data_IF_073904781613
#
_entry.id   IF_073904781613
#
_cell.length_a   1.000
_cell.length_b   1.000
_cell.length_c   1.000
_cell.angle_alpha   90.00
_cell.angle_beta   90.00
_cell.angle_gamma   90.00
#
_symmetry.space_group_name_H-M   'P 1'
#
loop_
_entity.id
_entity.type
_entity.pdbx_description
1 polymer ?
#
# COMPACT_ATOMS: atom_id res chain seq x y z
N UNK A 1 8.11 -4.17 13.44
CA UNK A 1 8.58 -2.80 13.14
C UNK A 1 8.70 -2.56 12.08
N UNK A 2 9.34 -2.29 10.68
CA UNK A 2 8.26 -2.08 9.34
C UNK A 2 7.23 -3.08 8.74
N UNK A 3 6.36 -2.24 8.77
CA UNK A 3 5.20 -3.69 8.03
C UNK A 3 4.84 -3.92 6.59
N UNK A 4 5.37 -2.38 5.80
CA UNK A 4 5.52 -2.57 4.18
C UNK A 4 4.31 -2.15 3.43
N UNK A 5 3.33 -2.07 4.26
CA UNK A 5 1.85 -1.92 3.64
C UNK A 5 1.25 -0.70 4.12
N UNK A 6 0.15 -0.29 3.08
CA UNK A 6 -0.29 1.01 3.53
C UNK A 6 -1.75 1.05 4.58
N UNK A 7 -2.17 2.13 5.09
CA UNK A 7 -3.24 2.18 5.99
C UNK A 7 -4.37 1.21 5.92
N UNK A 8 -4.57 1.46 4.19
CA UNK A 8 -5.77 0.67 4.18
C UNK A 8 -5.93 -0.73 3.99
N UNK A 9 -4.40 -1.10 3.42
CA UNK A 9 -3.91 -2.96 3.63
C UNK A 9 -3.65 -3.41 5.21
N UNK A 10 -3.09 -2.40 5.91
CA UNK A 10 -3.26 -2.91 7.16
C UNK A 10 -4.80 -3.22 7.74
N UNK A 11 -5.62 -2.11 7.76
CA UNK A 11 -7.20 -2.01 8.08
C UNK A 11 -7.27 -3.63 7.48
N UNK A 12 -7.17 -3.74 6.39
CA UNK A 12 -7.75 -5.58 5.61
C UNK A 12 -7.20 -6.36 6.62
N UNK A 13 -5.66 -5.92 7.00
CA UNK A 13 -4.75 -7.10 7.34
C UNK A 13 -5.53 -7.49 8.26
N UNK A 14 -5.46 -6.79 9.31
CA UNK A 14 -6.36 -6.66 10.87
C UNK A 14 -8.04 -7.17 10.79
N UNK A 15 -8.65 -6.56 10.02
CA UNK A 15 -10.05 -6.88 9.77
C UNK A 15 -10.27 -8.65 9.23
N UNK A 16 -9.50 -9.65 9.18
CA UNK A 16 -9.33 -11.47 9.18
C UNK A 16 -10.26 -11.45 10.80
N UNK A 17 -9.70 -10.93 11.31
CA UNK A 17 -10.34 -11.26 12.71
C UNK A 17 -11.03 -10.21 13.94
N UNK A 18 -11.04 -9.61 13.12
CA UNK A 18 -11.97 -8.24 13.41
C UNK A 18 -13.35 -8.30 13.01
N UNK A 19 -13.79 -8.13 11.94
CA UNK A 19 -14.89 -8.67 11.15
C UNK A 19 -15.68 -7.40 10.73
N UNK A 20 -14.97 -6.45 10.93
CA UNK A 20 -16.10 -4.53 10.56
C UNK A 20 -16.37 -4.82 9.08
N UNK A 21 -17.26 -4.16 8.98
CA UNK A 21 -17.98 -3.45 8.01
C UNK A 21 -16.83 -2.32 7.08
N UNK A 22 -15.87 -2.75 6.56
CA UNK A 22 -14.46 -2.34 6.18
C UNK A 22 -14.59 -1.75 4.50
N UNK A 23 -14.63 -0.59 4.20
CA UNK A 23 -14.29 -0.55 2.89
C UNK A 23 -12.82 0.64 2.72
N UNK A 24 -12.15 0.20 2.01
CA UNK A 24 -10.67 0.74 2.06
C UNK A 24 -10.89 1.22 0.16
N UNK A 25 -10.52 2.35 0.11
CA UNK A 25 -10.60 3.20 -0.96
C UNK A 25 -9.01 3.11 -1.88
N UNK A 26 -8.55 2.35 -2.69
CA UNK A 26 -7.54 2.32 -3.04
C UNK A 26 -6.51 3.94 -4.11
N UNK A 27 -5.35 4.04 -3.70
CA UNK A 27 -4.89 4.85 -4.14
C UNK A 27 -4.78 4.48 -5.73
N UNK A 28 -4.78 6.26 -6.69
CA UNK A 28 -4.40 5.25 -8.04
C UNK A 28 -3.33 5.89 -8.25
N UNK A 29 -2.22 5.04 -9.04
CA UNK A 29 -1.10 5.26 -9.98
C UNK A 29 -0.02 4.87 -8.58
N UNK A 30 -0.76 4.40 -7.43
CA UNK A 30 0.81 4.09 -6.56
C UNK A 30 1.21 2.63 -6.27
N UNK A 31 2.28 2.52 -6.47
CA UNK A 31 3.24 0.90 -6.70
C UNK A 31 4.42 1.00 -5.33
N UNK A 32 4.24 -0.19 -5.13
CA UNK A 32 5.16 -0.56 -3.64
C UNK A 32 6.49 -0.19 -4.04
N UNK A 33 7.12 0.28 -4.90
CA UNK A 33 8.38 1.03 -5.10
C UNK A 33 8.66 2.37 -4.93
N UNK A 34 6.90 2.47 -4.61
CA UNK A 34 7.15 4.60 -4.44
C UNK A 34 8.02 5.16 -3.02
N UNK A 35 8.54 5.57 -3.24
CA UNK A 35 9.09 6.21 -1.82
C UNK A 35 7.66 7.77 -1.88
N UNK A 36 7.53 8.22 -0.53
CA UNK A 36 6.62 9.53 -0.35
C UNK A 36 7.19 10.48 -1.75
N UNK A 37 8.87 10.26 -2.23
CA UNK A 37 9.45 11.58 -3.02
C UNK A 37 8.30 11.49 -4.16
N UNK A 38 8.24 10.26 -4.66
CA UNK A 38 7.82 9.37 -6.23
C UNK A 38 6.24 10.08 -6.27
N UNK A 39 5.88 10.05 -5.38
CA UNK A 39 4.32 10.38 -5.29
C UNK A 39 4.29 12.32 -5.77
N UNK A 40 4.94 13.18 -5.94
CA UNK A 40 5.17 14.06 -6.21
C UNK A 40 4.08 15.06 -5.27
N UNK A 41 3.45 14.85 -4.52
CA UNK A 41 2.87 15.67 -2.84
C UNK A 41 3.31 16.17 -2.29
N UNK A 42 3.40 17.08 -1.78
CA UNK A 42 3.96 17.84 -0.72
C UNK A 42 3.82 16.97 0.45
N UNK A 43 4.98 17.16 1.15
CA UNK A 43 4.91 16.82 3.01
C UNK A 43 4.40 17.40 3.57
N UNK A 44 3.73 16.87 4.49
CA UNK A 44 3.20 17.91 5.65
C UNK A 44 3.96 16.74 7.42
N UNK A 45 3.88 17.60 7.79
CA UNK A 45 4.67 17.00 9.47
C UNK A 45 3.84 16.41 10.16
N UNK A 46 4.26 14.86 10.19
CA UNK A 46 3.15 14.46 10.88
C UNK A 46 3.51 14.30 12.72
N UNK A 47 4.37 14.86 13.17
CA UNK A 47 4.92 15.58 14.22
C UNK A 47 5.89 16.64 14.53
N UNK A 48 5.70 17.19 15.87
CA UNK A 48 7.22 18.10 16.08
C UNK A 48 8.38 17.54 15.49
N UNK A 49 8.45 16.27 15.89
CA UNK A 49 9.81 15.22 15.32
C UNK A 49 10.17 15.17 14.26
N UNK A 50 8.98 14.83 13.29
CA UNK A 50 9.28 14.51 11.61
C UNK A 50 9.06 15.40 11.07
N UNK A 51 9.66 16.43 11.00
CA UNK A 51 9.52 17.50 9.97
C UNK A 51 9.53 17.30 8.34
N UNK A 52 10.51 16.63 8.24
CA UNK A 52 10.83 16.29 7.05
C UNK A 52 10.90 14.41 6.57
N UNK A 53 11.09 14.34 5.19
CA UNK A 53 11.62 12.92 4.95
C UNK A 53 12.40 12.60 5.22
N UNK A 54 13.78 13.30 5.77
CA UNK A 54 15.44 12.93 6.60
C UNK A 54 14.64 12.01 7.50
N UNK A 55 13.69 12.87 8.43
CA UNK A 55 13.09 12.22 10.02
C UNK A 55 12.21 11.12 9.52
N UNK A 56 11.35 10.94 8.16
CA UNK A 56 10.75 9.49 8.39
C UNK A 56 11.86 8.60 8.31
N UNK A 57 12.73 8.62 6.95
CA UNK A 57 13.51 7.86 7.17
C UNK A 57 14.74 7.45 8.55
N UNK A 58 15.02 8.30 8.93
CA UNK A 58 16.04 8.51 10.14
C UNK A 58 15.11 7.92 11.75
N UNK A 59 14.07 8.28 11.27
CA UNK A 59 13.04 7.61 12.90
C UNK A 59 13.17 5.97 13.37
N UNK A 60 13.26 4.86 12.26
CA UNK A 60 13.33 3.70 12.44
C UNK A 60 14.91 3.32 12.46
N UNK A 61 15.82 4.12 11.87
CA UNK A 61 17.09 4.07 11.69
C UNK A 61 17.38 3.98 13.47
N UNK A 62 17.20 5.24 14.33
CA UNK A 62 17.76 5.79 15.07
C UNK A 62 16.94 5.59 16.74
N UNK A 63 15.41 5.15 16.44
CA UNK A 63 14.46 5.26 17.50
C UNK A 63 14.57 3.70 18.23
N UNK A 64 15.17 3.11 18.22
CA UNK A 64 15.55 2.09 18.59
C UNK A 64 16.05 1.57 20.02
N UNK A 65 16.71 2.53 20.24
CA UNK A 65 17.49 2.53 21.78
C UNK A 65 17.09 2.66 22.74
N UNK A 66 15.70 2.95 23.32
CA UNK A 66 14.44 3.49 24.48
C UNK A 66 15.70 2.18 25.43
N UNK A 67 15.61 3.43 26.54
CA UNK A 67 16.01 2.65 28.31
C UNK A 67 17.81 2.23 28.31
N UNK A 68 18.16 2.35 26.68
CA UNK A 68 19.63 1.37 26.36
C UNK A 68 20.92 2.54 26.81
N UNK A 69 20.31 4.05 26.51
CA UNK A 69 21.62 5.53 26.60
C UNK A 69 21.51 5.48 25.49
N UNK A 70 21.32 4.66 23.91
CA UNK A 70 21.94 4.32 22.56
C UNK A 70 20.75 5.11 22.46
N UNK A 71 20.34 6.32 21.51
CA UNK A 71 19.44 7.57 21.47
C UNK A 71 19.27 8.33 20.45
N UNK A 72 18.81 8.67 19.62
CA UNK A 72 18.36 9.70 18.82
C UNK A 72 18.53 11.50 19.20
N UNK A 73 19.01 12.10 18.27
CA UNK A 73 19.20 13.65 17.76
C UNK A 73 18.98 13.75 16.75
N UNK A 74 18.50 15.29 16.69
CA UNK A 74 18.20 16.35 15.22
C UNK A 74 17.39 15.57 14.51
N UNK A 75 15.98 15.18 15.45
CA UNK A 75 14.58 14.27 14.76
C UNK A 75 15.20 13.56 14.11
N UNK A 76 15.61 12.70 14.50
CA UNK A 76 16.17 11.21 13.94
C UNK A 76 17.32 11.32 13.11
N UNK A 77 18.24 12.65 12.99
CA UNK A 77 19.24 12.56 12.19
C UNK A 77 20.52 11.82 12.63
N UNK A 78 20.71 11.95 13.79
CA UNK A 78 21.97 11.19 14.46
C UNK A 78 21.32 10.05 15.56
N UNK A 79 22.48 9.34 15.83
CA UNK A 79 22.00 8.54 16.81
C UNK A 79 23.44 8.29 17.37
N UNK A 80 23.16 8.31 18.62
CA UNK A 80 24.28 7.92 19.78
C UNK A 80 23.99 7.76 21.49
N UNK A 81 25.81 7.65 21.93
CA UNK A 81 25.13 7.54 23.73
C UNK A 81 26.63 7.89 23.72
N UNK A 82 26.78 8.06 25.34
CA UNK A 82 27.66 7.95 26.29
C UNK A 82 28.55 6.27 26.31
N UNK A 83 29.94 7.00 25.95
CA UNK A 83 31.17 5.83 26.18
C UNK A 83 31.34 5.52 24.67
N UNK A 84 30.48 5.90 23.54
CA UNK A 84 31.28 5.29 22.33
C UNK A 84 31.82 6.23 21.57
N UNK A 85 32.70 5.71 21.09
CA UNK A 85 33.79 6.69 20.12
C UNK A 85 32.68 6.49 18.67
N UNK A 86 33.06 7.96 18.34
CA UNK A 86 32.11 8.11 16.73
C UNK A 86 32.71 7.92 15.77
N UNK A 87 34.20 8.03 16.04
CA UNK A 87 35.24 7.83 14.73
C UNK A 87 34.70 5.67 14.46
N UNK A 88 34.96 5.14 15.63
CA UNK A 88 34.56 3.43 15.52
C UNK A 88 33.46 3.05 15.46
N UNK A 89 32.37 4.07 15.84
CA UNK A 89 31.21 3.46 15.27
C UNK A 89 30.90 3.68 14.15
N UNK A 90 31.37 4.41 13.13
CA UNK A 90 31.08 5.23 11.79
C UNK A 90 31.75 4.43 11.43
N UNK A 91 32.96 4.16 11.29
CA UNK A 91 33.91 2.84 10.58
C UNK A 91 32.85 1.47 10.56
N UNK A 92 32.52 0.99 11.94
CA UNK A 92 31.54 -0.20 11.96
C UNK A 92 30.29 0.27 10.82
N UNK A 93 29.59 1.15 10.76
CA UNK A 93 28.50 1.41 10.03
C UNK A 93 28.77 1.10 8.58
N UNK A 94 29.61 1.83 8.09
CA UNK A 94 30.40 2.27 6.73
C UNK A 94 30.96 0.96 6.60
N UNK A 95 31.24 0.33 6.99
CA UNK A 95 31.95 -0.93 6.84
C UNK A 95 31.22 -2.01 6.88
N UNK A 96 29.73 -2.02 7.47
CA UNK A 96 28.71 -3.25 7.39
C UNK A 96 28.16 -3.30 5.94
N UNK A 97 28.51 -2.37 4.62
CA UNK A 97 28.07 -1.94 3.69
C UNK A 97 26.12 -1.72 3.45
N UNK A 98 25.92 -1.04 4.59
CA UNK A 98 24.17 -0.90 4.25
C UNK A 98 23.96 0.35 3.15
N UNK A 99 23.13 -0.40 2.63
CA UNK A 99 22.90 0.62 0.81
C UNK A 99 21.79 1.84 1.18
N UNK A 100 22.57 3.50 0.44
CA UNK A 100 21.94 4.07 0.58
C UNK A 100 21.96 5.36 1.71
N UNK A 101 23.07 4.75 2.52
CA UNK A 101 23.19 5.62 3.72
C UNK A 101 25.07 5.93 4.22
N UNK A 102 25.29 6.72 4.74
CA UNK A 102 26.57 6.88 4.90
C UNK A 102 26.56 7.43 6.31
N UNK A 103 27.38 7.33 7.67
CA UNK A 103 27.58 7.73 8.74
C UNK A 103 28.64 8.27 8.98
N UNK A 104 28.36 9.56 9.22
CA UNK A 104 29.58 10.47 9.63
C UNK A 104 29.82 10.86 11.23
N UNK A 105 30.78 10.43 11.99
CA UNK A 105 31.07 10.98 13.15
C UNK A 105 31.31 12.25 13.67
N UNK A 106 30.21 12.13 14.75
CA UNK A 106 29.71 12.92 15.29
C UNK A 106 29.41 13.24 16.82
N UNK A 107 30.54 13.78 17.53
CA UNK A 107 30.35 14.19 18.95
C UNK A 107 29.16 14.85 19.34
N UNK A 108 28.21 14.66 20.55
CA UNK A 108 27.55 15.57 21.45
C UNK A 108 28.11 15.83 23.06
N UNK A 109 28.22 16.81 23.23
CA UNK A 109 29.49 16.94 24.33
C UNK A 109 30.04 15.62 25.07
N UNK A 110 29.94 15.02 25.55
CA UNK A 110 30.48 13.44 26.49
C UNK A 110 30.20 12.29 25.24
N UNK A 111 29.08 12.59 24.74
CA UNK A 111 28.56 11.36 24.16
C UNK A 111 28.90 11.16 22.60
N UNK A 112 29.45 10.00 22.32
CA UNK A 112 29.77 9.65 20.67
C UNK A 112 28.46 9.20 20.23
N UNK A 113 28.60 9.59 18.47
CA UNK A 113 27.45 8.99 17.75
C UNK A 113 27.80 9.22 16.54
N UNK A 114 26.76 9.11 15.37
CA UNK A 114 26.91 9.65 14.26
C UNK A 114 25.82 9.99 13.60
N UNK A 115 26.46 11.00 12.84
CA UNK A 115 25.03 11.71 11.81
C UNK A 115 24.83 10.67 10.98
N UNK A 116 23.66 10.46 10.47
CA UNK A 116 22.98 10.26 9.08
C UNK A 116 23.25 10.50 8.04
N UNK A 117 23.32 10.18 7.03
CA UNK A 117 23.64 11.15 5.31
C UNK A 117 22.93 10.05 4.29
N UNK A 118 21.71 10.01 3.95
CA UNK A 118 21.14 9.29 3.21
C UNK A 118 21.58 9.98 1.69
N UNK A 119 21.98 8.68 0.88
CA UNK A 119 22.45 9.24 -0.02
C UNK A 119 21.76 8.51 -1.56
N UNK A 120 20.61 7.47 -0.99
CA UNK A 120 19.90 7.45 -2.22
C UNK A 120 18.34 6.12 -1.01
N UNK A 121 17.53 7.12 -1.26
CA UNK A 121 16.32 6.60 -0.76
C UNK A 121 15.48 5.28 -0.96
N UNK A 122 15.70 5.36 -2.18
CA UNK A 122 15.42 3.71 -2.65
C UNK A 122 15.86 2.50 -2.24
N UNK A 123 17.42 2.43 -2.06
CA UNK A 123 18.13 1.44 -1.18
C UNK A 123 17.97 1.08 -0.04
N UNK A 124 17.81 2.39 0.64
CA UNK A 124 18.18 2.90 2.17
C UNK A 124 17.32 1.52 3.11
N UNK A 125 17.94 0.73 3.97
CA UNK A 125 16.70 0.41 4.87
C UNK A 125 16.99 0.88 6.11
N UNK A 126 15.72 1.42 6.54
CA UNK A 126 15.52 1.91 8.09
C UNK A 126 15.88 1.17 9.26
N UNK A 127 15.13 0.04 9.29
CA UNK A 127 14.93 -1.02 10.17
C UNK A 127 15.87 -1.69 10.47
N UNK A 128 16.52 -2.26 9.09
CA UNK A 128 17.93 -2.70 9.15
C UNK A 128 19.31 -2.35 9.99
N UNK A 129 19.29 -1.09 9.72
CA UNK A 129 19.94 0.04 9.92
C UNK A 129 19.90 0.27 11.72
N UNK A 130 18.72 0.39 11.86
CA UNK A 130 18.71 0.97 13.37
C UNK A 130 19.25 -0.54 14.13
N UNK A 131 18.73 -1.93 13.67
CA UNK A 131 19.50 -2.87 14.55
C UNK A 131 20.99 -2.99 14.43
N UNK A 132 21.68 -2.36 13.63
CA UNK A 132 23.10 -2.58 13.66
C UNK A 132 23.63 -1.55 14.21
N UNK A 133 22.71 -0.46 13.92
CA UNK A 133 23.63 1.03 15.37
C UNK A 133 23.58 0.27 16.40
N UNK A 134 22.78 -0.33 17.01
CA UNK A 134 22.19 -0.93 18.00
C UNK A 134 23.12 -2.08 18.82
N UNK A 135 23.55 -2.91 17.85
CA UNK A 135 24.53 -4.29 17.66
C UNK A 135 25.94 -3.33 18.06
N UNK A 136 26.03 -2.70 16.98
CA UNK A 136 27.57 -2.09 17.38
C UNK A 136 28.03 -0.59 18.42
N UNK A 137 26.84 0.05 18.93
CA UNK A 137 26.55 0.82 19.43
C UNK A 137 27.27 -0.01 21.24
N UNK A 138 26.18 -1.06 21.02
CA UNK A 138 26.51 -2.09 22.31
C UNK A 138 27.90 -2.44 22.55
N UNK A 139 28.29 -3.34 21.22
CA UNK A 139 30.03 -3.55 21.27
C UNK A 139 30.91 -3.01 21.44
N UNK A 140 30.50 -0.75 21.45
CA UNK A 140 31.50 -0.56 21.64
C UNK A 140 31.50 -0.04 23.34
N UNK A 141 30.31 0.39 23.49
CA UNK A 141 30.02 0.82 25.14
C UNK A 141 29.43 -0.49 26.11
N UNK A 142 29.15 -1.60 25.82
CA UNK A 142 28.74 -2.24 26.45
C UNK A 142 26.92 -2.54 27.67
N UNK A 143 26.31 -1.30 27.01
CA UNK A 143 25.12 -0.39 27.46
C UNK A 143 24.58 -1.65 28.31
N UNK A 144 24.02 -1.63 29.08
CA UNK A 144 22.84 -2.53 29.89
C UNK A 144 21.44 -2.80 28.89
N UNK A 145 21.54 -3.86 28.55
CA UNK A 145 19.68 -4.12 28.27
C UNK A 145 18.47 -3.96 28.92
N UNK A 146 17.62 -2.88 28.89
CA UNK A 146 16.09 -3.53 29.29
C UNK A 146 15.60 -4.78 29.57
N UNK A 147 15.33 -5.37 30.92
CA UNK A 147 14.80 -6.61 30.70
C UNK A 147 13.21 -6.21 30.96
N UNK A 148 11.86 -6.85 30.10
CA UNK A 148 11.00 -7.04 30.66
C UNK A 148 10.52 -7.92 32.20
N UNK A 149 9.77 -7.36 32.78
CA UNK A 149 9.37 -8.50 34.38
C UNK A 149 8.07 -8.42 34.35
N UNK A 150 7.54 -7.90 35.96
CA UNK A 150 6.02 -7.79 35.83
C UNK A 150 5.27 -6.58 35.08
N UNK A 151 6.39 -5.54 34.46
CA UNK A 151 6.07 -5.01 33.27
C UNK A 151 6.34 -4.76 32.41
N UNK A 152 6.13 -4.54 30.81
CA UNK A 152 6.82 -5.11 29.55
C UNK A 152 7.85 -3.27 29.64
N UNK A 153 9.12 -3.57 29.06
CA UNK A 153 9.97 -2.16 28.97
C UNK A 153 9.59 -1.45 27.50
N UNK A 154 10.01 -0.28 27.64
CA UNK A 154 9.51 0.27 26.56
C UNK A 154 10.60 -0.29 25.30
N UNK A 155 11.63 -0.78 25.54
CA UNK A 155 12.80 -1.44 24.71
C UNK A 155 11.88 -2.63 24.24
N UNK A 156 11.68 -3.70 24.90
CA UNK A 156 10.84 -4.67 24.13
C UNK A 156 9.53 -4.29 23.40
N UNK A 157 8.49 -3.33 24.13
CA UNK A 157 7.60 -2.95 23.03
C UNK A 157 7.78 -2.41 22.00
N UNK A 158 8.98 -1.79 22.02
CA UNK A 158 9.27 -0.86 20.88
C UNK A 158 9.57 -2.52 19.58
N UNK A 159 10.37 -3.13 19.95
CA UNK A 159 11.20 -4.20 19.38
C UNK A 159 9.85 -5.56 18.92
N UNK A 160 9.22 -5.32 20.02
CA UNK A 160 7.52 -6.60 19.98
C UNK A 160 8.21 -7.76 20.42
N UNK A 161 9.67 -7.82 20.61
CA UNK A 161 9.95 -9.25 21.47
C UNK A 161 11.12 -8.96 22.43
N UNK A 162 11.52 -9.58 23.44
CA UNK A 162 12.53 -10.14 24.01
C UNK A 162 13.63 -10.13 23.36
N UNK A 163 13.74 -11.15 22.62
CA UNK A 163 14.75 -11.74 21.78
C UNK A 163 15.80 -10.60 21.62
N UNK A 164 15.30 -9.34 20.61
CA UNK A 164 16.66 -8.48 20.37
C UNK A 164 17.65 -8.33 21.15
N UNK A 165 17.01 -7.42 22.88
CA UNK A 165 17.84 -7.92 23.90
C UNK A 165 18.66 -9.25 24.27
N UNK A 166 18.06 -10.07 24.24
CA UNK A 166 19.23 -11.63 24.83
C UNK A 166 19.77 -11.46 23.43
N UNK A 167 19.70 -11.30 22.42
CA UNK A 167 20.61 -11.12 21.10
C UNK A 167 21.79 -9.87 20.73
N UNK A 168 21.71 -9.09 21.63
CA UNK A 168 22.36 -7.79 21.94
C UNK A 168 23.44 -8.30 22.71
N UNK A 169 22.55 -8.88 24.55
CA UNK A 169 23.26 -9.36 25.64
C UNK A 169 24.25 -10.35 25.19
N UNK A 170 24.04 -11.41 24.36
CA UNK A 170 24.87 -12.56 23.57
C UNK A 170 25.88 -12.22 23.04
N UNK A 171 26.18 -10.66 22.61
CA UNK A 171 26.77 -9.90 21.63
C UNK A 171 27.06 -10.56 20.53
N UNK A 172 25.90 -10.82 19.47
CA UNK A 172 25.56 -11.62 17.87
C UNK A 172 26.05 -10.57 17.49
N UNK A 173 26.69 -10.69 16.31
CA UNK A 173 26.68 -9.49 14.87
C UNK A 173 25.69 -9.10 14.44
N UNK A 174 25.23 -7.51 13.87
CA UNK A 174 23.99 -7.79 12.99
C UNK A 174 23.38 -8.61 12.30
N UNK A 175 24.33 -9.38 11.16
CA UNK A 175 24.19 -10.51 10.44
C UNK A 175 23.52 -11.35 11.26
N UNK A 176 23.97 -12.02 12.19
CA UNK A 176 23.45 -12.34 13.26
C UNK A 176 21.96 -12.37 13.47
N UNK A 177 22.17 -11.45 14.30
CA UNK A 177 20.53 -10.62 14.34
C UNK A 177 19.44 -11.11 13.11
N UNK A 178 20.32 -10.26 12.42
CA UNK A 178 19.49 -10.63 10.96
C UNK A 178 18.69 -11.80 10.34
N UNK A 179 19.51 -12.60 10.60
CA UNK A 179 19.10 -14.17 10.27
C UNK A 179 18.03 -14.64 11.12
N UNK A 180 18.39 -14.37 12.45
CA UNK A 180 17.40 -15.01 13.54
C UNK A 180 15.75 -14.29 13.24
N UNK A 181 15.82 -13.15 13.11
CA UNK A 181 14.60 -12.66 12.88
C UNK A 181 14.16 -12.76 11.35
N UNK A 182 14.97 -13.31 10.62
CA UNK A 182 14.50 -13.59 8.90
C UNK A 182 13.06 -14.14 8.52
N UNK A 183 13.44 -15.51 9.46
CA UNK A 183 11.89 -16.16 9.20
C UNK A 183 10.65 -16.01 9.50
N UNK A 184 10.53 -15.16 10.26
CA UNK A 184 9.50 -14.62 10.88
C UNK A 184 9.16 -13.50 9.71
N UNK A 185 9.96 -12.79 9.36
CA UNK A 185 9.96 -11.31 8.38
C UNK A 185 9.74 -12.31 6.90
N UNK A 186 10.08 -13.27 6.57
CA UNK A 186 9.49 -13.77 5.75
C UNK A 186 8.65 -14.52 5.80
N UNK A 187 7.66 -14.97 6.82
CA UNK A 187 6.43 -15.65 6.89
C UNK A 187 5.71 -14.52 7.02
N UNK A 188 5.64 -13.19 7.85
CA UNK A 188 4.85 -11.81 7.50
C UNK A 188 4.99 -11.54 6.32
N UNK A 189 5.65 -11.37 5.19
CA UNK A 189 5.52 -10.94 3.90
C UNK A 189 5.01 -11.98 3.21
N UNK A 190 4.63 -13.08 3.66
CA UNK A 190 3.98 -13.84 2.96
C UNK A 190 2.86 -13.75 3.13
N UNK A 191 2.29 -13.87 4.67
CA UNK A 191 0.90 -13.58 4.95
C UNK A 191 0.55 -12.13 4.79
N UNK A 192 0.87 -11.31 4.28
CA UNK A 192 0.67 -9.86 3.88
C UNK A 192 0.01 -9.91 2.47
N UNK A 193 0.50 -10.94 1.90
CA UNK A 193 0.27 -10.61 0.14
C UNK A 193 -1.11 -11.05 -0.13
N UNK A 194 -2.07 -11.44 0.68
CA UNK A 194 -3.08 -11.52 1.20
C UNK A 194 -4.25 -10.23 0.88
N UNK A 195 -3.39 -9.54 1.38
CA UNK A 195 -4.08 -7.74 2.10
C UNK A 195 -3.35 -7.04 1.16
N UNK A 196 -2.54 -7.35 0.37
CA UNK A 196 -1.83 -6.31 -0.69
C UNK A 196 -2.78 -5.74 -1.37
N UNK A 197 -2.64 -4.09 -1.80
CA UNK A 197 -3.90 -3.71 -3.15
C UNK A 197 -2.69 -3.35 -4.12
N UNK A 198 -1.55 -3.08 -3.35
CA UNK A 198 -0.03 -2.51 -4.89
C UNK A 198 0.55 -3.44 -5.33
N UNK A 199 1.15 -3.61 -6.36
CA UNK A 199 1.75 -4.16 -7.28
C UNK A 199 3.55 -3.69 -7.17
N UNK A 200 4.90 -4.35 -7.72
CA UNK A 200 5.74 -4.18 -7.86
C UNK A 200 5.84 -3.21 -9.42
N UNK A 201 7.09 -2.22 -9.57
CA UNK A 201 6.88 -1.58 -10.80
C UNK A 201 6.70 -2.27 -12.08
N UNK A 202 7.06 -3.30 -12.47
CA UNK A 202 6.46 -3.99 -13.60
C UNK A 202 4.82 -4.84 -14.00
N UNK A 203 4.38 -5.18 -12.51
CA UNK A 203 3.36 -6.04 -12.62
C UNK A 203 2.24 -5.33 -13.16
N UNK A 204 1.75 -5.38 -14.00
CA UNK A 204 1.05 -5.29 -14.78
C UNK A 204 -0.14 -6.52 -14.53
N UNK A 205 0.10 -7.36 -13.42
CA UNK A 205 -0.46 -8.43 -12.63
C UNK A 205 -2.04 -7.95 -12.46
N UNK A 206 -2.31 -8.10 -12.88
CA UNK A 206 -4.19 -8.46 -12.96
C UNK A 206 -3.95 -9.54 -12.53
N UNK A 207 -3.88 -10.01 -11.40
CA UNK A 207 -3.81 -11.36 -10.72
C UNK A 207 -4.07 -11.24 -9.12
N UNK A 208 -4.90 -10.07 -8.73
CA UNK A 208 -5.37 -9.74 -7.44
C UNK A 208 -6.43 -10.86 -7.16
N UNK A 209 -6.05 -11.89 -6.13
CA UNK A 209 -6.62 -13.00 -5.74
C UNK A 209 -8.03 -11.90 -4.81
N UNK A 210 -8.48 -12.01 -4.84
CA UNK A 210 -10.04 -11.65 -4.42
C UNK A 210 -10.43 -10.97 -2.99
N UNK A 211 -9.92 -9.96 -3.00
CA UNK A 211 -10.44 -8.47 -2.21
C UNK A 211 -11.71 -8.31 -2.14
N UNK A 212 -12.43 -9.44 -1.19
CA UNK A 212 -13.99 -9.23 -0.96
C UNK A 212 -14.57 -7.55 -0.97
N UNK A 213 -15.05 -7.35 -2.06
CA UNK A 213 -15.81 -6.24 -2.67
C UNK A 213 -15.39 -5.85 -4.24
N UNK A 214 -14.44 -6.39 -4.50
CA UNK A 214 -13.96 -5.84 -5.91
C UNK A 214 -14.63 -6.57 -6.83
N UNK A 215 -15.80 -5.95 -8.15
CA UNK A 215 -16.52 -6.52 -8.94
C UNK A 215 -15.86 -7.16 -10.41
N UNK A 216 -15.64 -7.81 -10.31
CA UNK A 216 -15.29 -8.72 -11.70
C UNK A 216 -15.86 -8.50 -13.02
N UNK A 217 -15.58 -7.89 -13.90
CA UNK A 217 -16.37 -7.94 -15.35
C UNK A 217 -15.81 -8.90 -16.49
N UNK A 218 -16.41 -9.83 -16.88
CA UNK A 218 -15.66 -10.65 -17.77
C UNK A 218 -16.67 -10.94 -19.32
N UNK A 219 -16.17 -10.35 -20.50
CA UNK A 219 -16.77 -10.43 -21.69
C UNK A 219 -15.97 -11.35 -22.56
N UNK A 220 -17.21 -12.15 -23.39
CA UNK A 220 -16.59 -13.56 -24.29
C UNK A 220 -15.68 -13.86 -23.62
N UNK A 221 -15.51 -14.50 -22.19
CA UNK A 221 -14.35 -14.69 -21.47
C UNK A 221 -13.13 -14.36 -21.10
N UNK A 222 -13.04 -12.88 -21.70
CA UNK A 222 -12.17 -12.04 -21.20
C UNK A 222 -12.21 -10.74 -20.37
N UNK A 223 -11.36 -11.02 -19.29
CA UNK A 223 -11.85 -10.03 -18.12
C UNK A 223 -11.26 -8.38 -18.69
N UNK A 224 -12.35 -7.92 -18.33
CA UNK A 224 -12.44 -6.46 -18.77
C UNK A 224 -12.16 -5.27 -17.81
N UNK A 225 -10.61 -4.49 -18.38
CA UNK A 225 -10.45 -3.11 -17.78
C UNK A 225 -10.89 -2.10 -17.45
N UNK A 226 -10.77 -1.52 -16.31
CA UNK A 226 -11.95 -0.11 -15.70
C UNK A 226 -10.75 1.04 -15.67
N UNK A 227 -10.82 1.95 -15.87
CA UNK A 227 -10.50 3.19 -15.28
C UNK A 227 -11.33 3.86 -14.32
N UNK A 228 -12.39 3.25 -14.41
CA UNK A 228 -13.52 3.67 -13.11
C UNK A 228 -13.91 2.31 -12.71
N UNK A 229 -13.96 2.24 -11.13
CA UNK A 229 -14.49 1.19 -10.60
C UNK A 229 -15.88 0.75 -10.97
N UNK A 230 -16.59 -0.34 -11.63
CA UNK A 230 -17.48 -0.87 -11.26
C UNK A 230 -18.37 -0.93 -9.75
N UNK A 231 -19.68 -0.93 -9.64
CA UNK A 231 -20.28 -0.36 -8.47
C UNK A 231 -22.05 -0.83 -8.91
N UNK A 232 -22.48 -1.29 -7.75
CA UNK A 232 -23.53 -1.47 -7.57
C UNK A 232 -24.28 -0.47 -6.73
N UNK A 233 -25.84 0.05 -7.67
CA UNK A 233 -26.30 1.09 -7.18
C UNK A 233 -27.81 1.09 -6.43
N UNK A 234 -28.38 1.84 -5.80
CA UNK A 234 -29.16 1.81 -5.15
C UNK A 234 -30.56 0.90 -5.60
N UNK A 235 -30.89 0.24 -6.58
CA UNK A 235 -31.52 -0.67 -7.23
C UNK A 235 -31.50 -2.10 -6.97
N UNK A 236 -29.82 -1.72 -6.75
CA UNK A 236 -29.43 -3.44 -6.84
C UNK A 236 -28.79 -3.49 -8.33
N UNK A 237 -28.64 -2.88 -9.30
CA UNK A 237 -27.73 -2.72 -10.56
C UNK A 237 -26.41 -2.61 -10.07
N UNK A 238 -25.83 -3.55 -10.96
CA UNK A 238 -24.17 -3.74 -11.51
C UNK A 238 -23.82 -2.42 -12.79
N UNK A 239 -23.35 -0.97 -12.25
CA UNK A 239 -22.90 0.27 -13.06
C UNK A 239 -20.97 -0.24 -13.51
N UNK A 240 -21.53 -0.58 -15.04
CA UNK A 240 -19.78 -0.27 -15.21
C UNK A 240 -19.79 1.02 -16.46
N UNK A 241 -18.21 1.06 -16.67
CA UNK A 241 -18.07 2.48 -17.12
C UNK A 241 -18.63 1.70 -18.83
N UNK A 242 -19.09 2.49 -19.60
CA UNK A 242 -19.60 1.89 -20.82
C UNK A 242 -18.79 2.01 -21.69
N UNK A 243 -17.96 2.65 -22.12
CA UNK A 243 -16.93 2.37 -23.25
C UNK A 243 -15.87 1.33 -23.17
N UNK A 244 -15.54 0.44 -21.69
CA UNK A 244 -15.20 -0.60 -21.59
C UNK A 244 -15.80 -2.02 -22.13
N UNK A 245 -17.41 -1.66 -21.89
CA UNK A 245 -18.24 -2.78 -21.55
C UNK A 245 -18.73 -2.96 -23.77
N UNK A 246 -19.19 -1.85 -24.42
CA UNK A 246 -19.46 -1.67 -25.20
C UNK A 246 -17.91 -2.10 -26.47
N UNK A 247 -17.04 -1.69 -25.87
CA UNK A 247 -15.80 -2.19 -26.92
C UNK A 247 -15.23 -3.95 -26.53
N UNK A 248 -15.87 -4.05 -25.49
CA UNK A 248 -15.46 -5.43 -25.14
C UNK A 248 -16.44 -6.40 -26.02
N UNK A 249 -17.66 -5.68 -26.18
CA UNK A 249 -18.79 -6.90 -27.01
C UNK A 249 -18.58 -6.20 -28.52
N UNK A 250 -17.38 -6.00 -28.72
CA UNK A 250 -17.68 -5.44 -30.41
C UNK A 250 -18.35 -4.51 -30.89
N UNK A 251 -19.16 -3.01 -30.30
CA UNK A 251 -20.00 -2.38 -30.83
C UNK A 251 -19.41 -0.86 -30.45
N UNK A 252 -20.01 -0.07 -31.17
CA UNK A 252 -19.61 1.11 -31.74
C UNK A 252 -20.27 2.17 -30.68
N UNK A 253 -19.56 3.07 -30.09
CA UNK A 253 -20.26 3.89 -29.14
C UNK A 253 -19.90 5.52 -29.38
N UNK A 254 -21.56 5.92 -29.32
CA UNK A 254 -21.16 7.63 -29.72
C UNK A 254 -21.63 8.52 -28.30
N UNK A 255 -20.89 9.74 -27.78
CA UNK A 255 -21.13 10.45 -27.12
C UNK A 255 -21.83 11.85 -27.39
N UNK A 256 -22.69 12.45 -27.51
CA UNK A 256 -23.79 13.81 -27.47
C UNK A 256 -23.63 14.36 -26.15
N UNK A 257 -22.42 14.82 -26.19
CA UNK A 257 -22.18 16.06 -24.54
C UNK A 257 -23.89 17.09 -24.71
N UNK A 258 -24.03 17.56 -25.86
CA UNK A 258 -25.14 18.57 -26.06
C UNK A 258 -26.30 17.84 -25.44
N UNK A 259 -26.62 17.13 -26.06
CA UNK A 259 -27.91 16.14 -25.65
C UNK A 259 -27.82 15.28 -24.39
N UNK A 260 -26.61 15.39 -23.84
CA UNK A 260 -26.18 14.18 -22.98
C UNK A 260 -26.97 12.60 -23.18
N UNK A 261 -26.44 12.32 -24.67
CA UNK A 261 -26.98 10.99 -24.70
C UNK A 261 -26.29 10.23 -25.43
N UNK A 262 -26.23 8.64 -25.40
CA UNK A 262 -25.59 7.49 -25.23
C UNK A 262 -26.29 6.89 -27.08
N UNK A 263 -25.50 6.77 -27.97
CA UNK A 263 -26.19 5.83 -28.93
C UNK A 263 -24.65 4.39 -29.30
N UNK A 264 -25.53 3.40 -29.29
CA UNK A 264 -24.44 2.13 -29.57
C UNK A 264 -24.85 1.57 -30.32
N UNK A 265 -24.01 1.25 -31.17
CA UNK A 265 -24.40 0.57 -32.52
C UNK A 265 -23.61 -0.63 -32.41
N UNK A 266 -24.36 -2.03 -33.13
CA UNK A 266 -23.94 -3.81 -32.91
C UNK A 266 -24.45 -4.27 -34.30
N UNK A 267 -23.49 -4.28 -35.43
CA UNK A 267 -24.84 -4.64 -36.21
C UNK A 267 -25.68 -3.98 -36.61
N UNK A 268 -27.20 -4.38 -36.87
CA UNK A 268 -28.33 -3.46 -37.51
C UNK A 268 -29.01 -3.35 -36.13
N UNK A 269 -28.16 -3.06 -34.84
CA UNK A 269 -28.72 -3.11 -33.13
C UNK A 269 -28.28 -1.69 -33.04
N UNK A 270 -29.10 -0.98 -32.86
CA UNK A 270 -29.11 0.52 -32.59
C UNK A 270 -29.83 0.68 -30.75
N UNK A 271 -29.03 0.87 -29.78
CA UNK A 271 -29.56 1.63 -28.62
C UNK A 271 -29.23 3.12 -28.01
N UNK A 272 -30.14 3.46 -27.84
CA UNK A 272 -29.81 4.86 -27.23
C UNK A 272 -30.53 5.15 -25.70
N UNK A 273 -29.62 5.78 -25.25
CA UNK A 273 -29.79 6.67 -23.99
C UNK A 273 -29.75 7.62 -23.14
N UNK A 274 -30.37 8.39 -22.44
CA UNK A 274 -29.84 9.89 -21.52
C UNK A 274 -29.31 9.35 -20.99
N UNK A 275 -28.46 10.54 -20.47
CA UNK A 275 -28.17 10.65 -18.56
C UNK A 275 -28.95 10.92 -17.55
N UNK A 276 -29.71 10.21 -16.67
CA UNK A 276 -30.50 10.17 -15.50
C UNK A 276 -31.95 9.92 -16.08
N UNK A 277 -32.04 9.28 -17.28
CA UNK A 277 -33.52 9.14 -17.66
C UNK A 277 -33.28 7.28 -17.97
N UNK A 278 -34.33 6.57 -17.15
CA UNK A 278 -34.43 5.43 -17.07
C UNK A 278 -35.16 4.74 -18.50
N UNK A 279 -35.69 5.76 -19.23
CA UNK A 279 -36.08 5.05 -20.51
C UNK A 279 -34.59 4.55 -21.47
N UNK A 280 -35.13 3.84 -22.31
CA UNK A 280 -33.81 3.55 -23.56
C UNK A 280 -34.87 2.96 -24.66
N UNK A 281 -33.82 3.15 -25.66
CA UNK A 281 -34.97 3.27 -27.41
C UNK A 281 -33.79 1.95 -27.47
N UNK A 282 -34.49 0.86 -28.15
CA UNK A 282 -33.83 -0.52 -28.55
C UNK A 282 -34.70 -0.97 -29.95
N UNK A 283 -33.61 -0.17 -31.37
CA UNK A 283 -34.45 -0.88 -32.40
C UNK A 283 -35.58 0.30 -32.94
N UNK A 284 -35.48 1.70 -32.40
CA UNK A 284 -36.50 2.82 -32.65
C UNK A 284 -37.98 2.59 -31.48
N UNK A 285 -37.71 1.38 -30.17
CA UNK A 285 -38.69 1.02 -29.28
C UNK A 285 -38.10 1.50 -28.19
N UNK A 286 -38.92 1.90 -27.60
CA UNK A 286 -38.67 2.67 -25.78
C UNK A 286 -39.04 1.56 -25.18
N UNK A 287 -37.96 1.15 -24.26
CA UNK A 287 -37.86 0.14 -23.07
C UNK A 287 -37.44 0.63 -21.79
N UNK A 288 -38.42 0.40 -20.75
CA UNK A 288 -38.24 0.69 -19.22
C UNK A 288 -37.13 0.40 -18.42
N UNK A 289 -35.91 0.83 -18.07
CA UNK A 289 -35.23 0.17 -16.57
C UNK A 289 -35.77 0.80 -15.54
N UNK A 290 -35.60 0.25 -14.42
CA UNK A 290 -35.09 0.35 -13.25
C UNK A 290 -34.00 1.16 -12.50
N UNK A 291 -33.38 1.61 -13.38
CA UNK A 291 -32.42 2.70 -12.73
C UNK A 291 -31.88 3.06 -14.11
N UNK A 292 -30.98 4.30 -14.11
CA UNK A 292 -30.58 5.68 -15.17
C UNK A 292 -28.90 5.23 -16.06
N UNK A 293 -28.84 5.54 -16.33
CA UNK A 293 -27.32 5.79 -16.67
C UNK A 293 -26.86 7.32 -16.42
N UNK A 294 -25.44 7.40 -15.39
CA UNK A 294 -25.17 8.54 -14.58
C UNK A 294 -23.79 8.85 -14.86
N UNK A 295 -23.20 9.92 -14.91
CA UNK A 295 -22.07 10.28 -15.15
C UNK A 295 -21.54 10.39 -13.42
N UNK A 296 -20.30 9.73 -13.24
CA UNK A 296 -19.70 9.46 -12.31
C UNK A 296 -18.28 9.45 -12.19
N UNK A 297 -17.45 10.38 -11.73
CA UNK A 297 -15.83 11.07 -11.76
C UNK A 297 -15.75 10.92 -13.46
N UNK A 298 -16.36 11.60 -13.55
CA UNK A 298 -16.05 11.82 -15.98
C UNK A 298 -16.40 10.95 -16.59
N UNK A 299 -17.03 10.04 -15.88
CA UNK A 299 -17.41 8.03 -16.64
C UNK A 299 -19.16 8.00 -17.05
N UNK A 300 -19.21 7.62 -17.96
CA UNK A 300 -20.39 7.38 -18.07
C UNK A 300 -20.87 5.89 -17.82
N UNK A 301 -21.09 5.36 -16.37
CA UNK A 301 -21.48 4.52 -15.93
C UNK A 301 -23.08 4.13 -16.13
N UNK A 302 -23.02 2.90 -16.59
CA UNK A 302 -24.34 2.24 -17.54
C UNK A 302 -24.55 0.88 -16.76
N UNK A 303 -25.96 0.23 -16.91
CA UNK A 303 -26.05 -0.77 -15.95
C UNK A 303 -25.89 -2.12 -16.62
N UNK A 304 -25.06 -2.56 -16.63
CA UNK A 304 -24.14 -3.76 -17.57
C UNK A 304 -25.62 -4.80 -18.10
N UNK A 305 -26.38 -5.04 -17.02
CA UNK A 305 -27.59 -6.16 -17.95
C UNK A 305 -28.28 -5.53 -18.99
N UNK A 306 -28.88 -4.16 -18.84
CA UNK A 306 -29.68 -3.76 -19.76
C UNK A 306 -28.61 -4.04 -21.47
N UNK A 307 -27.91 -3.50 -20.94
CA UNK A 307 -26.35 -3.34 -22.27
C UNK A 307 -26.26 -4.24 -23.02
N UNK A 308 -25.72 -5.24 -22.20
CA UNK A 308 -26.03 -6.84 -22.50
C UNK A 308 -26.68 -7.04 -23.33
N UNK A 309 -28.26 -7.09 -22.62
CA UNK A 309 -29.38 -8.02 -22.71
C UNK A 309 -29.80 -7.38 -23.96
N UNK A 310 -29.44 -5.89 -24.40
CA UNK A 310 -30.17 -4.90 -25.48
C UNK A 310 -29.47 -5.33 -26.40
N UNK A 311 -28.47 -5.98 -26.44
CA UNK A 311 -27.39 -5.96 -27.56
C UNK A 311 -27.49 -7.19 -28.02
N UNK A 312 -28.44 -8.40 -27.09
CA UNK A 312 -28.36 -9.78 -27.41
C UNK A 312 -27.31 -10.49 -26.96
N UNK A 313 -26.65 -10.13 -25.68
CA UNK A 313 -26.12 -10.72 -25.19
C UNK A 313 -26.53 -11.09 -23.50
N UNK A 314 -25.83 -12.70 -23.34
CA UNK A 314 -26.44 -13.14 -21.60
C UNK A 314 -25.76 -12.33 -20.59
N UNK A 315 -26.36 -12.10 -19.68
CA UNK A 315 -25.66 -11.76 -18.66
C UNK A 315 -26.08 -12.39 -17.32
N UNK A 316 -24.27 -12.80 -16.29
CA UNK A 316 -24.94 -13.66 -15.77
C UNK A 316 -24.46 -13.08 -14.36
N UNK A 317 -25.00 -12.61 -13.24
CA UNK A 317 -23.90 -12.69 -11.80
C UNK A 317 -23.81 -13.32 -11.30
N UNK A 318 -22.54 -13.90 -10.85
CA UNK A 318 -21.83 -14.53 -9.69
C UNK A 318 -21.86 -13.74 -8.59
N UNK A 319 -22.74 -14.26 -7.70
CA UNK A 319 -22.72 -13.28 -6.09
C UNK A 319 -21.76 -13.91 -5.25
N UNK A 320 -21.26 -14.87 -5.17
CA UNK A 320 -20.45 -15.55 -4.66
C UNK A 320 -18.68 -14.88 -4.80
N UNK A 321 -18.25 -15.09 -6.31
CA UNK A 321 -17.66 -14.33 -6.73
C UNK A 321 -16.98 -12.71 -7.25
N UNK A 322 -18.48 -12.30 -6.81
CA UNK A 322 -18.42 -11.08 -7.03
C UNK A 322 -17.91 -10.34 -8.82
N UNK A 323 -18.51 -11.41 -9.82
CA UNK A 323 -18.45 -11.60 -11.08
C UNK A 323 -19.57 -11.33 -11.95
N UNK A 324 -19.13 -10.50 -12.89
CA UNK A 324 -20.98 -10.63 -14.05
C UNK A 324 -19.82 -11.57 -15.48
N UNK A 325 -20.43 -12.04 -15.73
CA UNK A 325 -20.00 -12.70 -17.28
C UNK A 325 -21.05 -12.53 -17.96
N UNK A 326 -20.37 -12.00 -19.52
CA UNK A 326 -21.42 -11.38 -20.79
C UNK A 326 -20.87 -12.14 -22.00
N UNK A 327 -21.74 -13.00 -22.38
CA UNK A 327 -21.84 -14.16 -23.40
C UNK A 327 -22.27 -13.65 -24.17
#
# INVERSE_FOLDING_TARGET
>A
MSHGMTAGELALFFNRKIGADLVVVPMEGYTREMIFQDTGLPWVQTSPNIPDLDSVFGYMATGLGEGTGVHQADQFKWIGGKGIDSQEFADLLNQAGLPGVVFIPENRGQEGGVRLKIQDYHAFNPARTGIYALAYARSLNNFAVPKSGQTVVMFDKIMGTDKIGQYLEAGLLPRQIEANYTPALNQFKKEREDYLIYGTGDDQRTESKKTDGQITVLAGGNMVAFDSAPYIDGNNRLMVPLRAIVEALGADVHWNPAARSITILKGDTTLFFRINDPAAVVNGKTKKMDTSPVIRNDRTMIPVRYVGEYLGATVHWDQEARSVTID
#
